data_IF_310187205461
#
_entry.id   IF_310187205461
#
_cell.length_a   1.000
_cell.length_b   1.000
_cell.length_c   1.000
_cell.angle_alpha   90.00
_cell.angle_beta   90.00
_cell.angle_gamma   90.00
#
_symmetry.space_group_name_H-M   'P 1'
#
loop_
_entity.id
_entity.type
_entity.pdbx_description
1 polymer ?
#
# COMPACT_ATOMS: atom_id res chain seq x y z
N UNK A 1 23.19 2.68 -10.04
CA UNK A 1 21.70 2.16 -9.46
C UNK A 1 21.91 2.02 -8.35
N UNK A 2 21.05 3.21 -7.38
CA UNK A 2 21.38 2.90 -6.35
C UNK A 2 20.84 1.50 -5.69
N UNK A 3 22.05 0.60 -4.70
CA UNK A 3 21.40 -0.63 -4.14
C UNK A 3 20.10 -0.09 -3.37
N UNK A 4 19.29 -0.93 -3.58
CA UNK A 4 17.63 -0.77 -2.78
C UNK A 4 18.23 -1.00 -1.52
N UNK A 5 17.98 -0.34 -0.89
CA UNK A 5 17.88 -0.53 0.99
C UNK A 5 17.38 -1.64 1.92
N UNK A 6 17.85 -2.65 1.66
CA UNK A 6 17.36 -4.30 2.67
C UNK A 6 16.58 -3.15 3.75
N UNK A 7 15.23 -3.49 4.18
CA UNK A 7 14.68 -3.30 5.56
C UNK A 7 13.51 -4.30 5.81
N UNK A 8 14.30 -5.52 5.65
CA UNK A 8 13.31 -6.82 6.12
C UNK A 8 14.00 -7.07 7.56
N UNK A 9 13.10 -7.84 8.18
CA UNK A 9 13.19 -8.40 9.16
C UNK A 9 12.84 -9.65 9.72
N UNK A 10 13.22 -10.31 10.22
CA UNK A 10 13.20 -11.63 10.45
C UNK A 10 11.93 -12.18 11.28
N UNK A 11 10.82 -11.35 11.77
CA UNK A 11 9.72 -11.80 11.74
C UNK A 11 8.55 -10.75 11.05
N UNK A 12 7.33 -11.52 11.19
CA UNK A 12 5.96 -10.82 10.10
C UNK A 12 5.57 -9.91 10.78
N UNK A 13 5.30 -9.95 12.12
CA UNK A 13 4.93 -8.63 12.79
C UNK A 13 6.15 -7.67 12.67
N UNK A 14 7.32 -7.53 13.24
CA UNK A 14 8.40 -6.11 12.48
C UNK A 14 8.26 -5.68 10.89
N UNK A 15 7.92 -6.70 10.28
CA UNK A 15 8.20 -6.32 8.52
C UNK A 15 6.35 -5.71 8.61
N UNK A 16 5.62 -6.05 8.97
CA UNK A 16 4.22 -4.87 9.06
C UNK A 16 4.73 -4.05 9.62
N UNK A 17 5.21 -3.64 11.00
CA UNK A 17 5.36 -2.16 11.90
C UNK A 17 6.28 -1.95 10.54
N UNK A 18 7.02 -2.33 9.95
CA UNK A 18 8.16 -1.34 9.21
C UNK A 18 7.65 -0.53 7.69
N UNK A 19 6.47 -1.36 7.17
CA UNK A 19 5.54 -1.47 6.37
C UNK A 19 4.48 -0.13 6.75
N UNK A 20 3.98 0.08 7.81
CA UNK A 20 3.27 0.95 8.45
C UNK A 20 4.05 2.10 8.74
N UNK A 21 4.66 1.97 9.21
CA UNK A 21 5.89 3.35 9.20
C UNK A 21 6.37 4.18 8.32
N UNK A 22 6.59 3.50 6.96
CA UNK A 22 6.67 3.69 5.65
C UNK A 22 5.92 4.43 5.20
N UNK A 23 4.55 4.08 5.41
CA UNK A 23 3.11 4.70 4.80
C UNK A 23 3.02 5.93 5.52
N UNK A 24 3.29 6.40 6.93
CA UNK A 24 3.46 7.41 7.66
C UNK A 24 3.46 8.78 6.68
N UNK A 25 2.58 9.71 6.48
CA UNK A 25 2.84 10.73 6.40
C UNK A 25 2.89 10.56 4.50
N UNK A 26 2.68 9.38 4.14
CA UNK A 26 1.91 9.35 2.62
C UNK A 26 0.58 8.49 2.46
N UNK A 27 0.26 7.84 3.92
CA UNK A 27 -1.23 7.96 3.57
C UNK A 27 -2.10 7.73 4.86
N UNK A 28 -3.12 8.06 4.95
CA UNK A 28 -3.84 8.34 6.23
C UNK A 28 -3.75 7.05 7.57
N UNK A 29 -3.68 6.03 6.84
CA UNK A 29 -3.09 4.99 7.61
C UNK A 29 -3.32 3.50 6.63
N UNK A 30 -3.92 2.80 7.52
CA UNK A 30 -4.66 1.44 6.88
C UNK A 30 -5.52 0.56 7.97
N UNK A 31 -6.32 0.39 6.78
CA UNK A 31 -7.80 -0.17 7.50
C UNK A 31 -7.72 -1.66 7.45
N UNK A 32 -7.45 -2.36 8.44
CA UNK A 32 -7.78 -3.98 8.24
C UNK A 32 -9.03 -4.30 9.26
N UNK A 33 -9.58 -5.26 7.96
CA UNK A 33 -10.94 -5.95 8.12
C UNK A 33 -10.42 -7.35 8.35
N UNK A 34 -11.36 -7.90 9.50
CA UNK A 34 -11.36 -9.50 9.50
C UNK A 34 -12.31 -9.93 8.81
N UNK A 35 -12.11 -11.09 7.73
CA UNK A 35 -12.78 -11.58 7.40
C UNK A 35 -13.23 -13.22 7.21
N UNK A 36 -12.36 -13.55 8.14
CA UNK A 36 -12.30 -14.57 9.06
C UNK A 36 -14.21 -15.49 9.02
N UNK A 37 -13.93 -16.08 8.22
CA UNK A 37 -14.80 -17.45 8.69
C UNK A 37 -15.09 -18.99 9.76
N UNK A 38 -16.08 -19.57 9.53
CA UNK A 38 -16.23 -20.67 10.20
C UNK A 38 -15.42 -21.76 10.22
N UNK A 39 -14.07 -21.48 9.31
CA UNK A 39 -12.55 -22.20 9.45
C UNK A 39 -11.43 -21.35 10.20
N UNK A 40 -10.47 -22.48 10.47
CA UNK A 40 -9.65 -22.26 11.54
C UNK A 40 -8.13 -21.38 10.78
N UNK A 41 -8.55 -20.41 9.57
CA UNK A 41 -7.82 -19.74 8.74
C UNK A 41 -8.23 -18.79 8.83
N UNK A 42 -7.19 -17.47 9.18
CA UNK A 42 -7.13 -15.82 9.61
C UNK A 42 -7.33 -15.37 8.11
N UNK A 43 -8.36 -14.64 7.59
CA UNK A 43 -8.10 -14.16 6.25
C UNK A 43 -8.60 -12.28 7.12
N UNK A 44 -7.73 -11.94 5.89
CA UNK A 44 -7.71 -9.99 6.28
C UNK A 44 -8.10 -9.56 5.11
N UNK A 45 -9.26 -8.28 4.94
CA UNK A 45 -8.40 -7.29 3.75
C UNK A 45 -7.62 -6.21 4.12
N UNK A 46 -6.65 -5.91 4.22
CA UNK A 46 -5.83 -4.83 3.80
C UNK A 46 -6.57 -3.58 3.16
N UNK A 47 -7.00 -2.34 3.42
CA UNK A 47 -7.17 -1.35 2.89
C UNK A 47 -6.26 -0.29 2.77
N UNK A 48 -5.25 0.19 1.93
CA UNK A 48 -4.60 1.59 2.29
C UNK A 48 -5.21 2.43 1.61
N UNK A 49 -6.34 3.84 2.03
CA UNK A 49 -6.86 4.40 1.42
C UNK A 49 -5.44 5.52 0.47
N UNK A 50 -6.52 5.96 -0.98
CA UNK A 50 -5.56 6.54 -1.78
C UNK A 50 -4.79 6.21 -2.32
N UNK A 51 -4.40 4.44 -2.33
CA UNK A 51 -3.47 4.35 -3.28
C UNK A 51 -4.26 3.66 -4.43
N UNK A 52 -3.05 3.33 -5.53
CA UNK A 52 -3.80 3.50 -6.94
C UNK A 52 -4.36 2.34 -7.27
N UNK A 53 -5.50 2.03 -7.21
CA UNK A 53 -5.98 0.31 -8.37
C UNK A 53 -5.94 0.65 -9.95
N UNK A 54 -5.73 1.69 -10.39
CA UNK A 54 -5.92 1.86 -12.04
C UNK A 54 -5.44 0.54 -13.09
N UNK A 55 -4.56 -0.37 -12.62
CA UNK A 55 -4.41 -1.11 -13.33
C UNK A 55 -5.05 -2.67 -12.95
N UNK A 56 -6.25 -2.86 -11.89
CA UNK A 56 -6.99 -3.83 -11.61
C UNK A 56 -7.94 -2.83 -12.14
N UNK A 57 -8.60 -1.87 -12.48
CA UNK A 57 -9.73 -1.09 -12.00
C UNK A 57 -9.92 0.23 -13.36
N UNK A 58 -10.12 0.63 -14.00
CA UNK A 58 -9.43 1.76 -15.23
C UNK A 58 -10.79 2.93 -14.20
N UNK A 59 -11.29 2.38 -13.66
CA UNK A 59 -12.62 3.91 -13.18
C UNK A 59 -12.03 4.07 -11.80
N UNK A 60 -11.08 3.57 -10.89
CA UNK A 60 -10.63 3.97 -9.80
C UNK A 60 -9.21 4.60 -9.73
N UNK A 61 -9.39 5.75 -10.21
CA UNK A 61 -8.13 6.85 -10.29
C UNK A 61 -7.69 7.44 -9.24
N UNK A 62 -6.92 7.47 -8.57
CA UNK A 62 -6.67 8.55 -7.38
C UNK A 62 -6.27 9.79 -8.30
N UNK A 63 -6.41 10.97 -7.27
CA UNK A 63 -6.09 12.46 -7.58
C UNK A 63 -4.56 12.63 -7.84
N UNK A 64 -4.11 11.36 -7.33
CA UNK A 64 -2.36 11.55 -7.24
C UNK A 64 -2.17 11.69 -8.65
N UNK A 65 -2.65 10.58 -9.91
CA UNK A 65 -2.72 10.24 -11.14
C UNK A 65 -2.70 11.84 -11.80
N UNK A 66 -3.26 12.98 -11.49
CA UNK A 66 -3.78 13.76 -12.09
C UNK A 66 -2.43 14.81 -11.95
N UNK A 67 -1.94 14.31 -10.81
CA UNK A 67 -0.61 15.78 -10.68
C UNK A 67 0.44 15.38 -10.84
N UNK A 68 0.64 14.58 -11.89
CA UNK A 68 2.19 13.79 -12.64
C UNK A 68 1.69 14.73 -14.31
N UNK A 69 1.21 15.51 -14.75
CA UNK A 69 1.73 15.90 -16.27
C UNK A 69 2.77 16.83 -15.85
N UNK A 70 3.74 15.70 -15.51
CA UNK A 70 5.19 16.66 -16.06
C UNK A 70 5.34 16.74 -17.53
N UNK A 71 4.96 18.05 -18.01
CA UNK A 71 5.50 18.54 -19.82
C UNK A 71 6.58 17.50 -19.56
N UNK A 72 7.13 16.86 -21.09
CA UNK A 72 8.11 16.51 -21.34
C UNK A 72 8.67 17.99 -22.58
N UNK A 73 9.43 18.45 -22.28
CA UNK A 73 9.94 19.34 -23.12
C UNK A 73 9.73 18.67 -24.39
N UNK A 74 9.61 19.26 -25.22
CA UNK A 74 9.50 18.61 -27.14
C UNK A 74 11.23 18.86 -27.52
#
# INVERSE_FOLDING_TARGET
MDELKDSSSDTPAANIRTVLESLDGIADGAIIVDLSRGVEVPVVRAIIPMFELFTLDRERKGERIKRKKKRVPK
#
